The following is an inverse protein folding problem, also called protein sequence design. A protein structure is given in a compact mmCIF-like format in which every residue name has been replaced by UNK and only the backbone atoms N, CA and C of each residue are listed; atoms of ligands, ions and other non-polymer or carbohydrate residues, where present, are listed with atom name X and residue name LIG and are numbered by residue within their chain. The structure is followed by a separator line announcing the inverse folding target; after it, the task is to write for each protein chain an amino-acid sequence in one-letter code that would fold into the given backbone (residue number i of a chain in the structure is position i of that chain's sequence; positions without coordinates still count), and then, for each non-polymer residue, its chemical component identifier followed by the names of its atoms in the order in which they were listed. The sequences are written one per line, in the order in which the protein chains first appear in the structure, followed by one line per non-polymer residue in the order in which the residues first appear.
data_IF_323641410806
#
_entry.id   IF_323641410806
#
_cell.length_a   1.000
_cell.length_b   1.000
_cell.length_c   1.000
_cell.angle_alpha   90.00
_cell.angle_beta   90.00
_cell.angle_gamma   90.00
#
_symmetry.space_group_name_H-M   'P 1'
#
loop_
_entity.id
_entity.type
_entity.pdbx_description
1 polymer ?
#
# COMPACT_ATOMS: atom_id res chain seq x y z
N UNK A 1 8.38 48.77 -15.44
CA UNK A 1 9.81 48.44 -15.31
C UNK A 1 10.42 48.31 -16.74
N UNK A 2 10.10 47.39 -17.02
CA UNK A 2 10.48 47.04 -18.52
C UNK A 2 9.90 47.93 -19.62
N UNK A 3 8.61 48.16 -19.44
CA UNK A 3 8.51 49.32 -20.49
C UNK A 3 8.50 50.83 -20.55
N UNK A 4 9.78 50.78 -19.36
CA UNK A 4 9.66 52.23 -19.05
C UNK A 4 11.62 52.48 -19.08
N UNK A 5 11.77 51.45 -19.36
CA UNK A 5 13.65 51.42 -18.96
C UNK A 5 14.20 52.24 -20.25
N UNK A 6 14.04 52.26 -21.52
CA UNK A 6 14.62 52.73 -22.77
C UNK A 6 13.77 54.42 -22.13
N UNK A 7 12.95 54.82 -22.18
CA UNK A 7 12.62 55.82 -21.81
C UNK A 7 13.60 56.88 -20.78
N UNK A 8 13.86 55.97 -19.43
CA UNK A 8 14.73 56.14 -18.26
C UNK A 8 16.09 55.95 -18.23
N UNK A 9 16.39 55.41 -19.77
CA UNK A 9 18.29 55.33 -19.11
C UNK A 9 18.53 53.81 -18.46
N UNK A 10 17.68 52.72 -18.29
CA UNK A 10 17.59 51.75 -17.39
C UNK A 10 16.74 51.91 -16.39
N UNK A 11 16.96 50.98 -15.53
CA UNK A 11 15.94 50.42 -14.51
C UNK A 11 16.67 51.38 -13.23
N UNK A 12 17.88 51.46 -12.93
CA UNK A 12 18.50 52.39 -12.02
C UNK A 12 17.56 53.49 -11.51
N UNK A 13 17.66 54.41 -12.29
CA UNK A 13 16.64 56.03 -12.16
C UNK A 13 15.17 55.45 -11.43
N UNK A 14 14.48 54.30 -12.63
CA UNK A 14 13.17 53.84 -11.83
C UNK A 14 13.10 53.51 -10.28
N UNK A 15 13.67 52.34 -10.12
CA UNK A 15 14.36 52.16 -8.76
C UNK A 15 14.47 53.27 -7.90
N UNK A 16 15.24 54.23 -8.03
CA UNK A 16 15.80 55.24 -6.98
C UNK A 16 14.29 55.97 -7.02
N UNK A 17 13.69 56.59 -8.00
CA UNK A 17 12.14 57.18 -7.87
C UNK A 17 11.43 56.25 -7.15
N UNK A 18 11.73 54.91 -7.18
CA UNK A 18 10.44 54.22 -6.42
C UNK A 18 10.27 54.31 -4.76
N UNK A 19 12.12 53.93 -4.93
CA UNK A 19 12.65 54.31 -3.16
C UNK A 19 12.05 55.29 -3.04
N UNK A 20 12.44 56.97 -3.36
CA UNK A 20 11.93 57.88 -3.04
C UNK A 20 10.45 57.87 -2.44
N UNK A 21 9.54 57.52 -3.44
CA UNK A 21 8.18 57.29 -3.04
C UNK A 21 7.91 56.01 -2.27
N UNK A 22 8.30 55.90 -0.93
CA UNK A 22 8.71 54.36 -0.21
C UNK A 22 7.98 53.02 -0.81
N UNK A 23 8.69 52.83 -1.87
CA UNK A 23 8.72 51.48 -2.46
C UNK A 23 10.08 51.31 -2.41
N UNK A 24 10.45 50.80 -1.55
CA UNK A 24 11.44 50.01 -1.54
C UNK A 24 12.26 49.44 -2.68
N UNK A 25 13.01 49.38 -3.92
CA UNK A 25 13.71 48.49 -4.94
C UNK A 25 14.76 48.36 -5.14
N UNK A 26 15.81 47.60 -4.69
CA UNK A 26 16.65 47.38 -5.59
C UNK A 26 17.03 47.21 -7.12
N UNK A 27 17.84 47.94 -7.94
CA UNK A 27 17.94 47.12 -9.19
C UNK A 27 18.44 45.72 -9.34
N UNK A 28 19.42 45.38 -8.42
CA UNK A 28 19.59 43.86 -8.72
C UNK A 28 18.45 42.98 -7.77
N UNK A 29 17.69 43.86 -7.21
CA UNK A 29 16.17 42.87 -7.04
C UNK A 29 15.27 42.63 -7.67
N UNK A 30 15.42 43.58 -8.82
CA UNK A 30 14.83 43.72 -10.36
C UNK A 30 15.37 42.51 -10.83
N UNK A 31 16.30 42.88 -11.29
CA UNK A 31 17.36 41.74 -12.26
C UNK A 31 17.22 40.55 -11.67
N UNK A 32 17.22 39.98 -10.40
CA UNK A 32 17.03 38.60 -9.78
C UNK A 32 15.63 37.72 -9.91
N UNK A 33 14.70 39.20 -9.91
CA UNK A 33 13.77 38.69 -10.31
C UNK A 33 13.01 38.22 -11.62
N UNK A 34 13.19 39.02 -12.51
CA UNK A 34 13.25 39.12 -14.20
C UNK A 34 14.56 37.91 -14.60
N UNK A 35 15.43 37.28 -13.80
CA UNK A 35 15.80 36.13 -14.07
C UNK A 35 15.19 34.87 -13.66
N UNK A 36 14.81 34.95 -12.48
CA UNK A 36 13.67 33.98 -12.14
C UNK A 36 12.78 33.99 -12.98
N UNK A 37 12.10 34.82 -13.40
CA UNK A 37 11.17 34.72 -14.43
C UNK A 37 11.63 33.71 -15.97
N UNK A 38 12.55 33.96 -15.88
CA UNK A 38 13.50 33.72 -17.63
C UNK A 38 13.92 32.03 -17.55
N UNK A 39 13.82 31.49 -16.27
CA UNK A 39 14.40 30.24 -16.13
C UNK A 39 13.78 29.78 -14.91
N UNK A 40 12.69 28.48 -14.58
CA UNK A 40 12.41 27.94 -13.30
C UNK A 40 13.72 27.54 -12.49
N UNK A 41 13.34 27.42 -11.58
CA UNK A 41 14.30 26.77 -10.07
C UNK A 41 14.74 25.84 -10.43
N UNK A 42 15.66 25.45 -9.75
CA UNK A 42 16.00 23.98 -10.00
C UNK A 42 14.88 23.06 -8.89
N UNK A 43 14.32 23.49 -8.45
CA UNK A 43 13.31 22.85 -7.22
C UNK A 43 11.87 22.43 -8.14
N UNK A 44 12.10 23.26 -9.34
CA UNK A 44 10.72 23.47 -10.25
C UNK A 44 10.76 22.09 -10.92
N UNK A 45 11.95 22.49 -11.68
CA UNK A 45 12.29 21.58 -12.78
C UNK A 45 12.48 20.08 -12.29
N UNK A 46 12.80 19.79 -10.98
CA UNK A 46 13.17 18.41 -10.28
C UNK A 46 11.28 17.95 -9.92
N UNK A 47 10.50 19.14 -9.55
CA UNK A 47 9.40 18.86 -9.08
C UNK A 47 8.53 18.01 -10.29
N UNK A 48 8.98 18.78 -11.51
CA UNK A 48 8.02 18.47 -12.73
C UNK A 48 8.72 17.42 -12.85
N UNK A 49 9.78 16.13 -13.09
CA UNK A 49 10.30 15.38 -13.23
C UNK A 49 9.68 14.35 -12.48
N UNK A 50 9.55 14.66 -10.89
CA UNK A 50 8.98 13.78 -10.39
C UNK A 50 7.78 13.96 -10.20
N UNK A 51 6.99 14.62 -10.99
CA UNK A 51 5.44 14.62 -11.67
C UNK A 51 5.28 13.56 -12.53
N UNK A 52 6.60 13.48 -13.51
CA UNK A 52 6.11 12.39 -14.51
C UNK A 52 6.30 10.61 -13.64
N UNK A 53 7.27 10.57 -13.38
CA UNK A 53 7.59 9.42 -12.44
C UNK A 53 6.21 9.33 -11.96
N UNK A 54 5.96 10.24 -10.55
CA UNK A 54 4.10 9.40 -9.82
C UNK A 54 3.28 9.34 -10.57
N UNK A 55 3.22 10.04 -11.78
CA UNK A 55 2.01 9.69 -12.95
C UNK A 55 2.62 8.15 -13.14
N UNK A 56 3.14 7.96 -13.45
CA UNK A 56 3.59 6.77 -14.22
C UNK A 56 3.64 5.65 -13.20
N UNK A 57 3.92 6.08 -11.95
CA UNK A 57 4.00 4.80 -10.75
C UNK A 57 2.65 4.55 -10.75
N UNK A 58 1.79 5.61 -10.73
CA UNK A 58 0.53 5.49 -10.10
C UNK A 58 -0.51 4.35 -11.03
N UNK A 59 -0.45 5.24 -13.01
CA UNK A 59 -0.79 4.72 -13.31
C UNK A 59 -0.55 3.04 -13.85
N UNK A 60 0.46 2.60 -13.96
CA UNK A 60 1.38 1.27 -13.58
C UNK A 60 0.89 0.81 -12.92
N UNK A 61 0.45 0.83 -11.17
CA UNK A 61 -0.23 0.09 -10.36
C UNK A 61 -1.47 0.47 -10.36
N UNK A 62 -2.59 0.55 -11.30
CA UNK A 62 -4.02 0.01 -11.49
C UNK A 62 -4.62 1.26 -10.56
N UNK A 63 -4.28 2.46 -10.35
CA UNK A 63 -4.32 3.80 -9.45
C UNK A 63 -4.78 2.94 -8.36
N UNK A 64 -4.22 2.50 -7.66
CA UNK A 64 -4.22 2.06 -6.14
C UNK A 64 -3.30 2.17 -5.00
N UNK A 65 -2.06 2.75 -5.61
CA UNK A 65 -1.22 3.42 -4.82
C UNK A 65 -1.47 4.57 -4.39
N UNK A 66 -1.23 4.96 -2.57
CA UNK A 66 -0.98 6.11 -2.29
C UNK A 66 0.44 6.68 -2.31
N UNK A 67 0.31 7.81 -1.56
CA UNK A 67 1.86 8.37 -1.44
C UNK A 67 2.26 7.85 -0.67
N UNK A 68 2.56 6.95 0.40
CA UNK A 68 3.17 5.90 0.85
C UNK A 68 3.65 5.23 -0.10
N UNK A 69 2.50 4.12 -0.75
CA UNK A 69 3.33 3.21 -1.62
C UNK A 69 4.40 3.69 -2.41
N UNK A 70 3.81 5.25 -3.29
CA UNK A 70 4.44 5.35 -4.43
C UNK A 70 6.23 6.25 -3.80
N UNK A 71 6.02 6.64 -2.51
CA UNK A 71 7.48 7.05 -2.27
C UNK A 71 8.16 5.33 -1.87
N UNK A 72 7.78 4.59 -1.70
CA UNK A 72 8.75 3.00 -1.56
C UNK A 72 9.10 2.91 -2.49
N UNK A 73 8.08 3.21 -4.21
CA UNK A 73 8.50 2.71 -5.18
C UNK A 73 9.55 3.57 -6.20
N UNK A 74 9.32 4.71 -5.84
CA UNK A 74 10.53 5.74 -6.43
C UNK A 74 11.70 5.33 -5.36
N UNK A 75 11.65 4.97 -3.99
CA UNK A 75 13.12 4.93 -4.04
C UNK A 75 13.49 3.52 -4.57
N UNK A 76 12.24 2.40 -4.17
CA UNK A 76 13.20 1.34 -4.90
C UNK A 76 14.17 1.57 -6.48
N UNK A 77 13.24 2.39 -7.61
CA UNK A 77 14.09 2.22 -8.33
C UNK A 77 14.84 3.64 -8.56
N UNK A 78 15.34 3.82 -7.35
CA UNK A 78 16.75 4.69 -7.12
C UNK A 78 16.23 6.14 -6.77
N UNK A 79 14.91 6.87 -7.40
CA UNK A 79 14.72 8.21 -7.38
C UNK A 79 14.53 8.78 -5.36
N UNK A 80 15.83 8.95 -5.20
CA UNK A 80 15.53 9.85 -3.57
C UNK A 80 14.66 10.45 -3.68
N UNK A 81 13.61 10.56 -2.72
CA UNK A 81 12.56 11.94 -2.91
C UNK A 81 12.02 11.98 -1.23
N UNK A 82 11.50 12.74 -0.65
CA UNK A 82 11.30 12.70 0.67
C UNK A 82 9.59 12.52 0.10
N UNK A 83 8.49 11.78 1.58
CA UNK A 83 7.61 11.26 1.43
C UNK A 83 6.70 12.70 1.25
N UNK A 84 6.96 13.29 1.79
CA UNK A 84 6.47 15.03 2.09
C UNK A 84 6.33 15.66 0.72
N UNK A 85 7.37 15.62 -0.15
CA UNK A 85 7.43 15.64 -1.71
C UNK A 85 6.23 15.22 -2.47
N UNK A 86 6.39 13.78 -2.18
CA UNK A 86 5.31 12.73 -2.71
C UNK A 86 3.81 13.36 -2.45
N UNK A 87 3.57 13.52 -1.11
CA UNK A 87 2.48 13.91 -0.88
C UNK A 87 1.99 15.21 -1.38
N UNK A 88 2.59 16.25 -1.64
CA UNK A 88 2.92 17.17 -2.04
C UNK A 88 2.19 17.53 -3.22
N UNK A 89 2.80 16.66 -4.12
CA UNK A 89 3.22 16.31 -5.60
C UNK A 89 2.22 16.20 -6.30
N UNK A 90 1.68 14.72 -5.58
CA UNK A 90 0.06 13.60 -5.56
C UNK A 90 -0.86 15.10 -5.33
N UNK A 91 -0.58 15.96 -4.52
CA UNK A 91 -1.94 16.83 -4.63
C UNK A 91 -2.31 18.28 -5.38
N UNK A 92 -0.87 18.19 -6.00
CA UNK A 92 -1.19 19.01 -6.95
C UNK A 92 -1.42 18.80 -8.65
N UNK A 93 -1.00 16.82 -8.97
CA UNK A 93 -1.50 16.32 -9.72
C UNK A 93 -3.26 15.80 -9.62
N UNK A 94 -3.95 16.02 -8.54
CA UNK A 94 -5.05 15.49 -8.35
C UNK A 94 -5.14 13.85 -7.89
N UNK A 95 -3.72 13.48 -7.71
CA UNK A 95 -3.95 11.87 -7.51
C UNK A 95 -3.76 11.82 -6.19
N UNK A 96 -4.73 10.16 -5.95
CA UNK A 96 -4.99 9.85 -4.46
C UNK A 96 -5.07 8.54 -4.64
N UNK A 97 -4.60 7.30 -3.94
CA UNK A 97 -4.39 5.76 -3.73
C UNK A 97 -5.97 5.36 -3.80
N UNK A 98 -5.95 4.09 -3.84
CA UNK A 98 -7.91 3.84 -3.41
C UNK A 98 -7.58 3.41 -1.77
N UNK A 99 -8.45 4.19 -1.42
CA UNK A 99 -9.10 3.69 0.14
C UNK A 99 -9.63 2.41 -0.02
N UNK A 100 -9.37 1.41 1.23
CA UNK A 100 -10.44 0.04 1.24
C UNK A 100 -11.78 0.94 1.49
N UNK A 101 -12.98 0.58 1.63
CA UNK A 101 -14.22 1.25 1.81
C UNK A 101 -14.81 0.45 2.71
N UNK A 102 -15.80 1.22 3.26
CA UNK A 102 -16.43 0.44 4.99
C UNK A 102 -16.12 -0.68 5.30
N UNK A 103 -15.43 -1.01 6.59
CA UNK A 103 -14.83 -2.43 6.92
C UNK A 103 -16.53 -3.19 6.93
N UNK A 104 -16.81 -4.15 6.27
CA UNK A 104 -17.59 -5.18 6.54
C UNK A 104 -16.93 -5.93 7.38
N UNK A 105 -17.68 -5.69 8.62
CA UNK A 105 -17.19 -6.50 10.28
C UNK A 105 -17.91 -7.84 9.99
N UNK A 106 -17.34 -8.99 9.22
CA UNK A 106 -17.78 -10.25 9.24
C UNK A 106 -17.76 -11.31 10.09
N UNK A 107 -17.39 -10.64 11.75
CA UNK A 107 -17.42 -11.76 12.42
C UNK A 107 -17.83 -10.75 13.99
N UNK A 108 -18.30 -11.10 14.55
CA UNK A 108 -19.18 -11.22 15.61
C UNK A 108 -18.51 -11.29 16.73
N UNK A 109 -17.32 -11.36 17.61
CA UNK A 109 -16.64 -12.33 18.36
C UNK A 109 -17.47 -13.19 19.41
N UNK A 110 -18.19 -14.56 19.40
CA UNK A 110 -18.39 -14.84 20.71
C UNK A 110 -17.14 -15.27 21.84
N UNK A 111 -17.72 -14.15 22.92
CA UNK A 111 -17.06 -14.05 24.19
C UNK A 111 -17.03 -15.69 24.99
N UNK A 112 -17.97 -16.27 24.84
CA UNK A 112 -18.11 -17.74 25.40
C UNK A 112 -17.64 -19.01 25.17
N UNK A 113 -17.16 -18.43 23.75
CA UNK A 113 -16.05 -19.59 23.32
C UNK A 113 -14.78 -20.32 23.81
N UNK A 114 -14.69 -21.01 24.05
CA UNK A 114 -13.46 -21.72 24.58
C UNK A 114 -12.05 -21.62 23.49
N UNK A 115 -11.51 -20.76 23.27
CA UNK A 115 -10.38 -20.17 22.50
C UNK A 115 -9.57 -21.74 22.31
N UNK A 116 -9.37 -22.32 20.93
CA UNK A 116 -8.18 -23.26 21.15
C UNK A 116 -6.65 -22.28 21.59
N UNK A 117 -6.03 -22.76 22.29
CA UNK A 117 -4.98 -22.30 22.42
C UNK A 117 -3.76 -21.42 21.24
N UNK A 118 -3.55 -20.04 21.67
CA UNK A 118 -2.70 -20.01 20.51
C UNK A 118 -0.90 -20.25 20.46
N UNK A 119 -1.02 -21.84 19.78
CA UNK A 119 0.25 -22.39 19.93
C UNK A 119 1.34 -21.72 19.07
N UNK A 120 1.40 -20.91 18.34
CA UNK A 120 2.01 -19.89 17.09
C UNK A 120 2.90 -18.53 17.87
N UNK A 121 2.14 -18.41 19.13
CA UNK A 121 2.96 -16.90 19.38
C UNK A 121 2.86 -15.63 18.54
N UNK A 122 2.48 -15.75 17.37
CA UNK A 122 2.52 -14.76 16.46
C UNK A 122 4.09 -15.12 15.33
N UNK A 123 4.87 -16.22 15.94
CA UNK A 123 5.61 -16.66 14.83
C UNK A 123 4.97 -17.51 13.98
N UNK A 124 4.68 -16.88 12.67
CA UNK A 124 4.50 -17.81 11.67
C UNK A 124 5.59 -18.24 10.49
N UNK A 125 7.40 -18.36 11.31
CA UNK A 125 8.35 -18.76 10.63
C UNK A 125 8.74 -20.68 11.00
N UNK A 126 7.96 -21.63 10.37
CA UNK A 126 8.30 -22.52 10.34
C UNK A 126 10.11 -22.78 9.73
N UNK A 127 10.77 -23.60 10.02
CA UNK A 127 12.02 -23.83 9.66
C UNK A 127 12.38 -24.86 8.93
N UNK A 128 11.20 -25.53 8.41
CA UNK A 128 11.37 -26.60 7.42
C UNK A 128 9.44 -26.48 6.86
N UNK A 129 9.14 -27.13 5.52
CA UNK A 129 8.58 -27.37 4.91
C UNK A 129 7.64 -28.12 5.76
N UNK A 130 5.85 -28.38 6.08
CA UNK A 130 5.24 -29.71 6.76
C UNK A 130 5.45 -29.49 8.58
N UNK A 131 6.03 -28.30 8.66
CA UNK A 131 5.78 -28.06 10.55
C UNK A 131 4.85 -27.23 10.90
N UNK A 132 4.53 -26.07 10.07
CA UNK A 132 3.65 -25.24 10.98
C UNK A 132 2.50 -24.90 9.65
N UNK A 133 1.15 -25.20 9.43
CA UNK A 133 0.24 -25.36 8.95
C UNK A 133 -0.67 -23.92 9.22
N UNK A 134 -0.94 -23.38 8.43
CA UNK A 134 -1.95 -21.84 8.99
C UNK A 134 -3.40 -22.12 8.02
N UNK A 135 -4.46 -22.47 8.38
CA UNK A 135 -5.83 -22.09 7.76
C UNK A 135 -6.38 -21.10 8.33
N UNK A 136 -6.67 -20.61 6.92
CA UNK A 136 -7.87 -19.22 6.45
C UNK A 136 -8.57 -19.62 5.82
N UNK A 137 -9.94 -18.80 5.57
CA UNK A 137 -11.00 -18.41 4.84
C UNK A 137 -11.26 -17.42 4.62
N UNK A 138 -11.77 -17.56 3.16
CA UNK A 138 -12.28 -15.67 2.62
C UNK A 138 -13.47 -16.05 1.82
N UNK A 139 -14.12 -15.68 2.10
CA UNK A 139 -15.40 -15.25 0.94
C UNK A 139 -15.12 -14.33 -0.10
N UNK A 140 -15.98 -15.03 -1.52
CA UNK A 140 -15.54 -14.12 -2.64
C UNK A 140 -17.35 -14.16 -3.46
N UNK A 141 -17.16 -12.72 -3.59
CA UNK A 141 -18.50 -12.65 -4.54
C UNK A 141 -18.70 -13.16 -6.07
N UNK A 142 -19.77 -13.88 -6.20
CA UNK A 142 -19.77 -14.29 -7.36
C UNK A 142 -21.27 -14.05 -8.17
N UNK A 143 -21.34 -13.84 -8.75
CA UNK A 143 -22.73 -13.42 -9.54
C UNK A 143 -24.29 -14.41 -9.89
N UNK A 144 -23.58 -15.67 -8.76
CA UNK A 144 -24.18 -16.80 -8.11
C UNK A 144 -24.86 -16.47 -6.75
N UNK A 145 -23.66 -15.44 -5.79
CA UNK A 145 -23.83 -15.47 -4.36
C UNK A 145 -22.74 -15.52 -4.23
N UNK A 146 -22.50 -15.26 -2.80
CA UNK A 146 -20.82 -15.63 -1.88
C UNK A 146 -20.63 -17.00 -1.86
N UNK A 147 -19.80 -17.41 -2.24
CA UNK A 147 -18.68 -18.71 -2.19
C UNK A 147 -17.58 -18.23 -0.99
N UNK A 148 -17.52 -19.17 -0.30
CA UNK A 148 -16.56 -19.41 0.84
C UNK A 148 -15.29 -19.91 0.63
N UNK A 149 -14.04 -19.49 0.25
CA UNK A 149 -13.27 -20.59 0.41
C UNK A 149 -11.89 -20.76 1.39
N UNK A 150 -11.64 -21.94 2.05
CA UNK A 150 -10.82 -22.27 2.92
C UNK A 150 -9.58 -22.57 2.43
N UNK A 151 -8.50 -22.23 2.85
CA UNK A 151 -7.12 -22.79 2.29
C UNK A 151 -6.44 -23.28 3.69
N UNK A 152 -5.31 -24.20 3.21
CA UNK A 152 -4.46 -24.41 4.21
C UNK A 152 -2.72 -24.22 3.38
N UNK A 153 -2.35 -23.52 4.17
CA UNK A 153 -1.15 -22.97 3.71
C UNK A 153 0.37 -23.18 4.65
N UNK A 154 1.03 -23.83 3.95
CA UNK A 154 2.31 -24.19 4.36
C UNK A 154 3.37 -23.24 4.77
N UNK A 155 3.80 -22.33 5.95
CA UNK A 155 4.12 -21.34 6.60
C UNK A 155 5.75 -21.14 6.19
N UNK A 156 6.41 -22.39 5.45
CA UNK A 156 7.91 -22.29 5.01
C UNK A 156 7.98 -21.94 3.59
N UNK A 157 7.04 -22.84 3.06
CA UNK A 157 7.38 -22.94 1.23
C UNK A 157 6.11 -21.81 0.86
N UNK A 158 4.95 -21.18 1.58
CA UNK A 158 3.87 -20.51 0.96
C UNK A 158 3.23 -21.59 -0.20
N UNK A 159 2.77 -22.68 -0.10
CA UNK A 159 2.01 -23.45 -0.73
C UNK A 159 1.11 -23.28 -0.42
N UNK A 160 -0.15 -23.34 -1.28
CA UNK A 160 -1.46 -24.12 -0.75
C UNK A 160 -1.42 -25.87 -0.52
N UNK A 161 -1.76 -26.16 0.51
CA UNK A 161 -0.88 -27.84 0.64
C UNK A 161 -2.96 -28.72 0.39
N UNK A 162 -3.44 -27.70 0.99
CA UNK A 162 -5.33 -28.02 1.01
C UNK A 162 -6.08 -26.76 0.74
N UNK A 163 -7.21 -26.81 0.23
CA UNK A 163 -8.88 -25.81 -0.20
C UNK A 163 -9.45 -26.79 -0.56
N UNK A 164 -10.34 -25.85 0.29
CA UNK A 164 -12.33 -26.51 -0.31
C UNK A 164 -12.76 -24.91 0.00
N UNK A 165 -13.96 -25.37 -1.50
CA UNK A 165 -14.80 -24.01 -1.89
C UNK A 165 -16.39 -25.07 -1.13
N UNK A 166 -17.45 -24.06 -0.67
CA UNK A 166 -18.80 -24.06 -0.33
C UNK A 166 -19.19 -22.65 -0.32
N UNK A 167 -20.74 -23.13 -0.50
CA UNK A 167 -21.85 -21.47 -0.01
C UNK A 167 -22.32 -21.61 1.26
N UNK A 168 -21.34 -22.46 2.15
CA UNK A 168 -21.99 -22.19 3.40
C UNK A 168 -20.73 -22.30 4.20
N UNK A 169 -20.44 -21.43 5.53
CA UNK A 169 -19.17 -21.53 6.43
C UNK A 169 -19.32 -22.11 7.36
N UNK A 170 -19.43 -23.71 7.67
CA UNK A 170 -19.76 -24.41 8.69
C UNK A 170 -18.18 -25.10 8.75
N UNK A 171 -18.31 -25.74 9.64
CA UNK A 171 -16.72 -26.38 9.84
C UNK A 171 -16.30 -27.10 9.22
N UNK A 172 -16.85 -27.91 8.04
CA UNK A 172 -16.95 -28.77 7.47
C UNK A 172 -15.97 -28.27 6.04
N UNK A 173 -15.93 -26.53 5.76
CA UNK A 173 -15.44 -26.58 4.71
C UNK A 173 -13.78 -26.17 5.35
N UNK A 174 -13.79 -25.90 6.66
CA UNK A 174 -12.33 -26.27 7.08
C UNK A 174 -11.40 -27.30 6.68
N UNK A 175 -12.00 -28.35 7.66
CA UNK A 175 -12.43 -29.59 7.55
C UNK A 175 -11.64 -30.35 6.61
N UNK A 176 -12.35 -30.14 5.32
CA UNK A 176 -12.27 -30.60 3.74
C UNK A 176 -11.27 -30.11 3.39
N UNK A 177 -10.24 -29.35 3.66
CA UNK A 177 -9.72 -28.26 3.37
C UNK A 177 -8.33 -28.84 4.05
N UNK A 178 -8.52 -29.49 5.67
CA UNK A 178 -7.26 -30.12 6.00
C UNK A 178 -7.09 -31.12 5.92
N UNK A 179 -8.04 -32.08 5.55
CA UNK A 179 -8.31 -33.56 4.97
C UNK A 179 -7.51 -34.04 3.77
N UNK A 180 -7.89 -32.51 2.94
CA UNK A 180 -7.16 -32.60 1.26
C UNK A 180 -5.63 -32.34 1.64
N UNK A 181 -4.98 -31.64 2.87
CA UNK A 181 -3.98 -31.54 3.19
C UNK A 181 -2.87 -32.58 3.63
N UNK A 182 -3.67 -33.27 4.40
CA UNK A 182 -3.11 -34.25 4.82
C UNK A 182 -3.20 -35.49 4.05
N UNK A 183 -3.93 -35.47 3.30
CA UNK A 183 -3.67 -36.74 2.15
C UNK A 183 -3.00 -36.42 0.79
N UNK A 184 -2.69 -35.07 0.52
CA UNK A 184 -1.65 -34.50 -0.35
C UNK A 184 -0.29 -34.61 0.45
N UNK A 185 -0.02 -34.46 1.51
CA UNK A 185 1.10 -34.68 2.38
C UNK A 185 1.39 -36.36 2.54
N UNK A 186 0.48 -37.36 2.36
CA UNK A 186 1.00 -38.59 2.73
C UNK A 186 1.29 -39.50 1.34
N UNK A 187 0.38 -38.74 0.11
CA UNK A 187 0.90 -39.14 -1.02
C UNK A 187 2.24 -38.13 -1.69
N UNK A 188 2.44 -37.02 -1.00
CA UNK A 188 4.03 -36.73 -1.52
C UNK A 188 5.22 -37.23 -0.66
N UNK A 189 4.83 -38.58 0.17
CA UNK A 189 5.52 -39.29 1.24
C UNK A 189 6.31 -39.04 2.06
N UNK A 190 5.57 -37.92 2.89
CA UNK A 190 5.83 -37.94 3.98
C UNK A 190 4.60 -37.40 5.07
N UNK A 191 4.58 -38.83 5.66
CA UNK A 191 2.97 -39.36 6.30
C UNK A 191 3.21 -38.46 7.77
N UNK A 192 1.73 -38.02 8.62
CA UNK A 192 1.63 -37.32 9.45
C UNK A 192 2.75 -38.01 10.43
N UNK A 193 3.36 -37.53 11.41
CA UNK A 193 4.10 -37.88 12.91
C UNK A 193 3.82 -37.21 13.90
N UNK A 194 2.98 -37.87 14.91
CA UNK A 194 2.37 -36.99 15.76
C UNK A 194 3.28 -35.91 16.46
N UNK A 195 3.20 -35.01 16.63
CA UNK A 195 4.05 -33.53 17.37
C UNK A 195 5.07 -33.08 16.15
N UNK A 196 4.75 -33.52 14.88
CA UNK A 196 5.89 -32.92 13.83
C UNK A 196 5.14 -31.60 13.02
N UNK A 197 4.02 -31.48 13.17
CA UNK A 197 2.94 -30.82 12.40
C UNK A 197 2.17 -29.59 13.03
N UNK A 198 2.25 -28.29 13.39
CA UNK A 198 1.26 -27.80 14.05
C UNK A 198 0.35 -26.69 13.18
N UNK A 199 -0.85 -27.22 13.36
CA UNK A 199 -2.14 -26.43 12.47
C UNK A 199 -2.47 -25.77 13.56
N UNK A 200 -2.49 -24.21 12.71
CA UNK A 200 -3.21 -23.10 13.29
C UNK A 200 -3.92 -22.96 12.70
N UNK A 201 -5.62 -22.67 13.04
CA UNK A 201 -6.51 -21.52 12.62
C UNK A 201 -7.02 -20.61 13.28
N UNK A 202 -6.98 -19.41 12.24
CA UNK A 202 -7.31 -18.30 13.12
C UNK A 202 -8.83 -18.92 13.49
N UNK A 203 -9.27 -18.47 14.72
CA UNK A 203 -11.03 -18.85 14.17
C UNK A 203 -11.32 -17.78 14.50
N UNK A 204 -11.98 -17.31 13.22
CA UNK A 204 -13.24 -16.14 12.99
C UNK A 204 -14.42 -17.19 13.81
N UNK A 205 -14.37 -16.64 14.72
CA UNK A 205 -15.33 -17.35 16.03
C UNK A 205 -16.78 -17.95 15.01
N UNK A 206 -16.41 -18.90 15.10
CA UNK A 206 -17.78 -19.84 14.71
C UNK A 206 -18.59 -20.09 15.63
N UNK A 207 -19.31 -18.84 16.15
CA UNK A 207 -20.71 -18.77 17.17
C UNK A 207 -21.67 -18.74 16.67
N UNK A 208 -22.52 -20.02 17.00
CA UNK A 208 -23.93 -19.77 16.90
C UNK A 208 -24.64 -20.91 15.96
N UNK A 209 -24.64 -22.35 16.11
CA UNK A 209 -26.11 -22.36 15.76
C UNK A 209 -26.50 -24.12 17.03
N UNK A 210 -27.69 -23.92 17.38
CA UNK A 210 -28.35 -24.35 17.98
C UNK A 210 -28.38 -26.24 16.93
#
# INVERSE_FOLDING_TARGET
MDEHRDRFGGVEPICRTLTEHDCQIAPSTYYAHKKRLASPSARTVRDTALKELIHEVYASNYRVYGARKIWRELNRQGHAVARCTVERLMRELGIAGAVRGRKVVTTIPDQAAERAPDLLDRDFVATAPNRCWVADFTHISTWAGVVYVAFVVDTFSRRIVGWSAATSKETKLVLDALEMALWQRDRDGHPYIQGELIHHSDAGSQGGFN
#
